data_IF_348117804911
#
_entry.id   IF_348117804911
#
_cell.length_a   1.000
_cell.length_b   1.000
_cell.length_c   1.000
_cell.angle_alpha   90.00
_cell.angle_beta   90.00
_cell.angle_gamma   90.00
#
_symmetry.space_group_name_H-M   'P 1'
#
loop_
_entity.id
_entity.type
_entity.pdbx_description
1 polymer ?
#
# COMPACT_ATOMS: atom_id res chain seq x y z
N UNK A 1 -6.93 -14.78 -26.46
CA UNK A 1 -7.11 -16.00 -27.17
C UNK A 1 -6.95 -16.74 -25.93
N UNK A 2 -8.72 -16.90 -25.31
CA UNK A 2 -9.79 -17.49 -24.69
C UNK A 2 -10.04 -18.85 -25.08
N UNK A 3 -9.72 -20.28 -25.20
CA UNK A 3 -10.59 -21.03 -25.78
C UNK A 3 -10.07 -22.82 -25.48
N UNK A 4 -9.29 -23.05 -24.30
CA UNK A 4 -9.48 -24.28 -23.52
C UNK A 4 -10.32 -24.77 -22.55
N UNK A 5 -10.60 -23.39 -21.57
CA UNK A 5 -11.57 -23.50 -20.28
C UNK A 5 -12.48 -24.34 -20.97
N UNK A 6 -13.76 -23.51 -21.76
CA UNK A 6 -14.59 -23.45 -21.85
C UNK A 6 -14.69 -25.10 -23.18
N UNK A 7 -14.02 -25.65 -23.74
CA UNK A 7 -14.03 -26.63 -23.84
C UNK A 7 -14.05 -28.00 -22.38
N UNK A 8 -13.60 -27.63 -21.93
CA UNK A 8 -13.28 -28.44 -21.00
C UNK A 8 -14.65 -29.08 -19.62
N UNK A 9 -15.40 -27.59 -19.98
CA UNK A 9 -16.66 -27.52 -19.07
C UNK A 9 -18.15 -28.37 -20.01
N UNK A 10 -17.88 -28.30 -21.24
CA UNK A 10 -19.40 -29.10 -22.21
C UNK A 10 -18.55 -30.27 -22.54
N UNK A 11 -17.36 -30.76 -21.95
CA UNK A 11 -17.33 -32.43 -21.87
C UNK A 11 -17.51 -32.85 -21.23
N UNK A 12 -17.57 -32.19 -19.74
CA UNK A 12 -18.23 -32.94 -18.41
C UNK A 12 -19.77 -33.15 -18.46
N UNK A 13 -19.94 -32.07 -19.11
CA UNK A 13 -21.94 -31.95 -19.00
C UNK A 13 -22.01 -32.97 -20.15
N UNK A 14 -21.47 -33.32 -20.89
CA UNK A 14 -21.92 -34.43 -21.89
C UNK A 14 -21.47 -35.79 -21.08
N UNK A 15 -20.66 -35.90 -20.63
CA UNK A 15 -20.55 -37.04 -20.02
C UNK A 15 -22.02 -37.05 -18.87
N UNK A 16 -22.14 -36.50 -18.05
CA UNK A 16 -23.11 -36.60 -17.06
C UNK A 16 -24.65 -36.56 -17.35
N UNK A 17 -24.05 -36.14 -18.63
CA UNK A 17 -25.78 -36.55 -19.37
C UNK A 17 -26.17 -37.73 -20.03
N UNK A 18 -25.29 -38.76 -20.35
CA UNK A 18 -25.05 -39.82 -20.92
C UNK A 18 -25.41 -40.88 -19.96
N UNK A 19 -25.55 -40.51 -18.87
CA UNK A 19 -25.50 -41.96 -17.76
C UNK A 19 -27.32 -41.72 -16.77
N UNK A 20 -28.11 -40.72 -17.61
CA UNK A 20 -29.32 -40.94 -17.27
C UNK A 20 -30.48 -41.34 -18.15
N UNK A 21 -30.52 -41.91 -18.86
CA UNK A 21 -31.16 -43.60 -19.92
C UNK A 21 -30.39 -45.07 -19.30
N UNK A 22 -30.52 -45.82 -18.47
CA UNK A 22 -30.81 -46.53 -18.58
C UNK A 22 -31.78 -47.65 -17.64
N UNK A 23 -33.02 -47.94 -18.06
CA UNK A 23 -34.01 -48.50 -17.14
C UNK A 23 -33.23 -50.34 -16.85
N UNK A 24 -32.73 -50.69 -15.71
CA UNK A 24 -33.35 -51.66 -15.13
C UNK A 24 -32.85 -52.25 -13.73
N UNK A 25 -33.84 -52.15 -12.71
CA UNK A 25 -34.07 -53.55 -11.48
C UNK A 25 -32.43 -53.65 -10.97
N UNK A 26 -32.50 -52.74 -9.38
CA UNK A 26 -32.75 -53.82 -8.45
C UNK A 26 -31.15 -53.60 -7.70
N UNK A 27 -31.30 -53.21 -6.32
CA UNK A 27 -30.18 -52.74 -5.56
C UNK A 27 -29.34 -52.13 -5.52
N UNK A 28 -29.14 -51.45 -3.97
CA UNK A 28 -27.84 -51.02 -3.71
C UNK A 28 -27.92 -49.36 -3.08
N UNK A 29 -28.93 -48.90 -1.93
CA UNK A 29 -28.80 -47.97 -1.67
C UNK A 29 -27.87 -47.51 -1.23
N UNK A 30 -26.36 -48.17 -1.51
CA UNK A 30 -25.18 -47.90 -0.09
C UNK A 30 -24.02 -46.86 -1.57
N UNK A 31 -24.99 -46.89 -3.10
CA UNK A 31 -23.86 -46.50 -3.83
C UNK A 31 -23.67 -44.63 -4.23
N UNK A 32 -24.81 -44.47 -3.75
CA UNK A 32 -25.26 -42.70 -3.86
C UNK A 32 -24.62 -42.07 -2.98
N UNK A 33 -25.13 -42.64 -1.78
CA UNK A 33 -24.29 -41.91 -0.58
C UNK A 33 -22.68 -41.31 -0.49
N UNK A 34 -21.85 -42.16 -1.23
CA UNK A 34 -20.40 -41.95 -1.38
C UNK A 34 -20.39 -40.69 -2.56
N UNK A 35 -20.95 -40.70 -3.50
CA UNK A 35 -21.03 -39.23 -4.69
C UNK A 35 -21.24 -37.93 -4.32
N UNK A 36 -22.50 -38.33 -3.26
CA UNK A 36 -23.02 -37.03 -2.96
C UNK A 36 -21.40 -36.15 -1.66
N UNK A 37 -21.39 -36.91 -0.36
CA UNK A 37 -20.01 -36.83 -0.02
C UNK A 37 -18.71 -36.26 -0.70
N UNK A 38 -18.52 -36.64 -1.70
CA UNK A 38 -17.19 -36.17 -2.48
C UNK A 38 -17.45 -34.75 -3.19
N UNK A 39 -18.85 -34.25 -3.94
CA UNK A 39 -19.35 -32.70 -4.49
C UNK A 39 -19.43 -31.85 -3.28
N UNK A 40 -20.16 -32.26 -2.24
CA UNK A 40 -20.20 -31.20 -1.22
C UNK A 40 -19.15 -30.83 -0.40
N UNK A 41 -17.65 -32.05 -0.83
CA UNK A 41 -16.45 -31.59 0.42
C UNK A 41 -15.63 -30.79 -0.69
N UNK A 42 -16.09 -31.09 -2.15
CA UNK A 42 -15.40 -30.15 -3.17
C UNK A 42 -15.82 -28.57 -3.00
N UNK A 43 -17.01 -28.37 -3.45
CA UNK A 43 -17.50 -27.09 -3.19
C UNK A 43 -17.28 -26.51 -1.71
N UNK A 44 -17.38 -26.75 -0.78
CA UNK A 44 -16.54 -26.43 0.58
C UNK A 44 -15.33 -25.51 0.75
N UNK A 45 -14.31 -26.22 -0.35
CA UNK A 45 -13.01 -25.93 -0.37
C UNK A 45 -12.59 -25.02 -1.18
N UNK A 46 -14.07 -24.97 -2.37
CA UNK A 46 -13.25 -23.83 -3.37
C UNK A 46 -13.99 -22.21 -2.76
N UNK A 47 -15.22 -22.63 -1.73
CA UNK A 47 -15.80 -21.33 -1.42
C UNK A 47 -14.68 -20.96 0.07
N UNK A 48 -13.80 -21.40 0.49
CA UNK A 48 -12.90 -21.29 1.43
C UNK A 48 -11.75 -20.24 1.28
N UNK A 49 -11.33 -20.16 -0.20
CA UNK A 49 -10.29 -19.51 -1.09
C UNK A 49 -10.76 -17.81 -1.31
N UNK A 50 -11.79 -17.95 -1.19
CA UNK A 50 -12.34 -16.76 -1.60
C UNK A 50 -13.06 -15.54 -1.06
N UNK A 51 -12.95 -15.23 0.41
CA UNK A 51 -13.04 -14.05 1.24
C UNK A 51 -11.77 -14.31 2.53
N UNK A 52 -10.88 -13.92 1.51
CA UNK A 52 -9.76 -12.00 2.26
C UNK A 52 -10.74 -11.55 1.93
N UNK A 53 -11.96 -10.90 2.98
CA UNK A 53 -11.92 -9.52 2.96
C UNK A 53 -10.96 -8.90 3.51
N UNK A 54 -9.70 -7.91 2.70
CA UNK A 54 -8.57 -7.26 3.42
C UNK A 54 -9.50 -6.44 4.37
N UNK A 55 -9.06 -6.58 5.54
CA UNK A 55 -9.85 -6.27 6.28
C UNK A 55 -9.19 -4.62 6.76
N UNK A 56 -8.47 -4.65 5.77
CA UNK A 56 -7.76 -2.96 5.66
C UNK A 56 -7.94 -2.19 3.63
N UNK A 57 -8.43 -0.91 3.83
CA UNK A 57 -8.23 -0.94 2.38
C UNK A 57 -7.56 0.31 2.68
N UNK A 58 -6.63 0.87 1.63
CA UNK A 58 -5.32 1.87 1.42
C UNK A 58 -5.63 2.23 0.05
N UNK A 59 -5.68 3.55 0.18
CA UNK A 59 -5.81 4.51 -1.24
C UNK A 59 -5.16 5.94 -1.33
N UNK A 60 -4.23 5.94 -2.23
CA UNK A 60 -3.74 7.09 -2.84
C UNK A 60 -4.37 8.16 -3.04
N UNK A 61 -4.06 9.30 -2.46
CA UNK A 61 -4.58 10.46 -2.76
C UNK A 61 -3.64 11.17 -3.74
N UNK A 62 -2.49 11.66 -3.31
CA UNK A 62 -1.60 12.71 -3.73
C UNK A 62 -0.23 11.51 -3.84
N UNK A 63 0.45 11.44 -4.75
CA UNK A 63 -0.05 12.50 -6.14
C UNK A 63 -1.23 11.76 -6.73
N UNK A 64 -2.41 13.00 -7.00
CA UNK A 64 -3.85 12.74 -7.55
C UNK A 64 -2.73 12.86 -9.18
N UNK A 65 -4.17 12.70 -10.12
CA UNK A 65 -4.06 12.32 -10.93
C UNK A 65 -3.51 13.61 -11.95
N UNK A 66 -3.96 15.11 -11.50
CA UNK A 66 -3.22 15.91 -12.28
C UNK A 66 -1.68 16.55 -11.54
N UNK A 67 -1.23 15.83 -10.85
CA UNK A 67 0.00 15.88 -9.78
C UNK A 67 0.69 14.73 -10.68
N UNK A 68 0.91 13.48 -11.46
CA UNK A 68 1.76 12.65 -11.39
C UNK A 68 2.67 13.48 -12.82
N UNK A 69 3.20 14.50 -13.02
CA UNK A 69 4.68 15.17 -13.52
C UNK A 69 4.79 16.02 -12.61
N UNK A 70 6.26 15.78 -12.39
CA UNK A 70 7.15 16.38 -10.68
C UNK A 70 8.37 16.84 -12.38
N UNK A 71 9.03 17.58 -11.52
CA UNK A 71 10.66 18.34 -11.80
C UNK A 71 11.35 16.91 -11.78
N UNK A 72 12.53 17.11 -12.15
CA UNK A 72 13.66 16.06 -12.09
C UNK A 72 14.17 16.65 -10.50
N UNK A 73 14.37 15.50 -9.68
CA UNK A 73 14.69 15.66 -7.85
C UNK A 73 14.01 16.18 -7.07
N UNK A 74 12.70 16.38 -7.77
CA UNK A 74 11.74 16.95 -6.86
C UNK A 74 11.44 16.55 -5.52
N UNK A 75 10.99 16.88 -4.72
CA UNK A 75 10.94 15.87 -3.57
C UNK A 75 8.72 15.59 -3.66
N UNK A 76 8.21 15.14 -3.50
CA UNK A 76 7.06 14.87 -3.36
C UNK A 76 6.57 14.33 -1.75
N UNK A 77 4.86 14.18 -1.91
CA UNK A 77 4.31 13.72 -0.83
C UNK A 77 3.72 12.42 -1.01
N UNK A 78 3.26 11.35 -0.69
CA UNK A 78 2.44 10.33 -0.60
C UNK A 78 1.84 10.13 0.14
N UNK A 79 0.24 10.68 -0.01
CA UNK A 79 -0.74 10.55 0.92
C UNK A 79 -1.64 10.11 0.62
N UNK A 80 -2.63 9.85 1.30
CA UNK A 80 -3.93 8.25 1.48
C UNK A 80 -4.20 8.08 2.66
N UNK A 81 -5.48 7.09 2.12
CA UNK A 81 -6.48 6.75 3.11
C UNK A 81 -6.37 5.73 3.64
N UNK A 82 -6.91 5.51 4.84
CA UNK A 82 -6.75 4.12 5.20
C UNK A 82 -7.87 3.68 5.83
N UNK A 83 -8.56 3.02 5.65
CA UNK A 83 -10.00 2.37 5.84
C UNK A 83 -9.50 0.88 6.57
N UNK A 84 -10.35 0.48 7.85
CA UNK A 84 -10.36 -0.75 8.36
C UNK A 84 -11.78 -1.25 8.89
N UNK A 85 -12.02 -1.55 7.94
CA UNK A 85 -13.45 -2.26 7.97
C UNK A 85 -14.37 -1.65 9.33
N UNK A 86 -14.28 -0.67 9.98
CA UNK A 86 -14.65 -0.12 11.36
C UNK A 86 -13.63 -0.52 12.74
N UNK A 87 -12.95 -1.01 12.32
CA UNK A 87 -11.82 -1.36 13.37
C UNK A 87 -11.11 -0.23 13.32
N UNK A 88 -10.86 -0.27 14.99
CA UNK A 88 -10.08 1.39 15.56
C UNK A 88 -8.65 0.58 15.66
N UNK A 89 -8.07 1.58 15.10
CA UNK A 89 -6.26 1.54 15.02
C UNK A 89 -5.54 0.63 16.10
N UNK A 90 -5.74 0.96 17.29
CA UNK A 90 -5.30 -0.10 18.65
C UNK A 90 -5.87 -1.39 18.62
N UNK A 91 -6.38 -2.04 17.54
CA UNK A 91 -7.07 -3.25 17.33
C UNK A 91 -6.28 -4.07 16.27
N UNK A 92 -5.71 -2.78 15.12
CA UNK A 92 -4.91 -3.66 14.00
C UNK A 92 -4.00 -2.67 13.63
N UNK A 93 -3.01 -2.40 14.41
CA UNK A 93 -1.69 -1.78 14.34
C UNK A 93 -0.67 -2.20 13.09
N UNK A 94 -0.58 -1.65 12.42
CA UNK A 94 0.28 -1.54 10.99
C UNK A 94 1.56 -0.59 10.13
N UNK A 95 1.93 -0.36 9.96
CA UNK A 95 3.26 0.57 9.14
C UNK A 95 2.74 0.66 7.64
N UNK A 96 2.97 1.63 7.49
CA UNK A 96 3.13 2.52 5.76
C UNK A 96 4.61 1.79 5.30
N UNK A 97 4.54 1.45 4.42
CA UNK A 97 5.44 1.42 3.59
C UNK A 97 5.46 1.63 2.38
N UNK A 98 6.21 2.62 2.14
CA UNK A 98 6.32 3.27 0.76
C UNK A 98 7.45 2.72 -0.35
N UNK A 99 7.59 2.08 -1.18
CA UNK A 99 8.44 1.74 -2.38
C UNK A 99 8.31 2.47 -3.27
N UNK A 100 9.82 3.15 -3.97
CA UNK A 100 9.74 3.61 -5.29
C UNK A 100 10.42 3.28 -6.64
N UNK A 101 10.16 2.62 -7.38
CA UNK A 101 11.01 1.94 -8.01
C UNK A 101 10.78 2.48 -10.02
N UNK A 102 11.76 1.84 -10.60
CA UNK A 102 11.77 2.17 -12.19
C UNK A 102 10.28 1.06 -12.41
N UNK A 103 9.16 2.50 -13.33
CA UNK A 103 7.81 1.74 -13.87
C UNK A 103 7.97 0.31 -14.56
N UNK A 104 9.36 0.46 -15.90
CA UNK A 104 9.95 -0.40 -16.60
C UNK A 104 10.37 -1.66 -15.71
N UNK A 105 11.07 -1.71 -14.58
CA UNK A 105 11.61 -2.78 -14.65
C UNK A 105 10.58 -3.51 -13.13
N UNK A 106 9.31 -2.87 -12.75
CA UNK A 106 8.12 -3.62 -12.18
C UNK A 106 7.55 -3.86 -13.11
N UNK A 107 7.57 -3.72 -14.03
CA UNK A 107 6.56 -4.65 -15.12
C UNK A 107 6.77 -5.47 -15.72
N UNK A 108 8.59 -5.44 -15.51
CA UNK A 108 9.10 -6.50 -15.97
C UNK A 108 9.20 -8.24 -14.85
N UNK A 109 8.41 -7.57 -13.66
CA UNK A 109 8.49 -8.59 -12.92
C UNK A 109 9.90 -8.59 -11.99
N UNK A 110 10.47 -6.93 -11.55
CA UNK A 110 11.57 -6.83 -10.72
C UNK A 110 11.71 -5.67 -9.88
N UNK A 111 11.18 -5.83 -8.86
CA UNK A 111 11.20 -4.65 -7.79
C UNK A 111 12.25 -4.58 -7.09
N UNK A 112 12.84 -3.61 -7.73
CA UNK A 112 14.30 -2.50 -7.02
C UNK A 112 13.57 -1.30 -6.75
N UNK A 113 13.37 -1.16 -5.18
CA UNK A 113 13.02 0.13 -4.52
C UNK A 113 14.26 1.09 -4.98
N UNK A 114 14.31 2.57 -5.22
CA UNK A 114 15.04 3.59 -5.26
C UNK A 114 14.71 4.33 -4.25
N UNK A 115 13.64 4.30 -3.28
CA UNK A 115 13.51 4.62 -2.20
C UNK A 115 12.57 3.47 -1.33
N UNK A 116 12.72 3.38 -0.17
CA UNK A 116 11.94 3.19 1.06
C UNK A 116 11.49 3.47 1.69
N UNK A 117 10.55 4.26 2.48
CA UNK A 117 10.18 4.62 3.15
C UNK A 117 9.44 4.18 4.25
N UNK A 118 9.58 3.87 5.66
CA UNK A 118 8.20 3.32 6.96
C UNK A 118 8.13 4.09 7.87
N UNK A 119 6.61 3.93 7.58
CA UNK A 119 6.28 4.18 9.46
C UNK A 119 6.97 3.56 10.59
N UNK A 120 6.58 3.76 11.61
CA UNK A 120 6.26 2.85 12.69
C UNK A 120 5.22 3.47 13.72
N UNK A 121 4.57 2.88 13.71
CA UNK A 121 3.34 2.69 14.34
C UNK A 121 3.51 2.31 15.65
N UNK A 122 3.40 3.24 16.99
CA UNK A 122 2.84 2.47 18.18
C UNK A 122 1.81 1.57 18.56
N UNK A 123 2.41 0.59 18.72
CA UNK A 123 1.43 -1.14 18.77
C UNK A 123 0.50 -1.25 19.69
N UNK A 124 0.36 0.21 20.76
CA UNK A 124 -0.55 0.08 21.31
C UNK A 124 -1.96 1.11 21.04
N UNK A 125 -1.73 1.77 19.87
CA UNK A 125 -2.38 3.12 20.01
C UNK A 125 -2.38 2.54 17.72
N UNK A 126 -1.60 2.10 17.71
CA UNK A 126 -1.88 1.78 15.74
C UNK A 126 -1.42 3.29 14.96
N UNK A 127 -0.87 4.56 15.62
CA UNK A 127 -0.40 5.34 15.54
C UNK A 127 0.87 5.94 15.27
N UNK A 128 1.62 6.79 14.17
CA UNK A 128 2.36 7.21 15.01
C UNK A 128 2.87 8.06 16.15
N UNK A 129 3.83 7.63 17.06
CA UNK A 129 3.88 7.98 18.58
C UNK A 129 4.17 9.76 18.55
N UNK A 130 3.39 10.36 19.38
CA UNK A 130 3.36 11.91 19.58
C UNK A 130 4.97 11.94 19.53
N UNK A 131 5.75 11.19 20.75
CA UNK A 131 6.95 11.67 21.24
C UNK A 131 7.90 11.26 20.17
N UNK A 132 7.78 10.61 18.88
CA UNK A 132 8.51 10.57 17.68
C UNK A 132 8.05 11.73 16.73
N UNK A 133 7.49 12.69 16.99
CA UNK A 133 7.26 13.96 16.24
C UNK A 133 7.85 15.43 17.12
N UNK A 134 9.03 15.89 15.71
CA UNK A 134 9.15 17.14 16.75
C UNK A 134 8.67 18.21 16.44
N UNK A 135 8.32 18.62 17.45
CA UNK A 135 7.35 19.82 17.62
C UNK A 135 8.15 21.28 17.76
N UNK A 136 9.22 21.28 18.13
CA UNK A 136 9.89 22.11 18.37
C UNK A 136 10.84 22.80 17.14
N UNK A 137 9.96 22.85 16.16
CA UNK A 137 11.27 23.01 14.49
C UNK A 137 11.21 24.50 14.65
N UNK A 138 12.16 25.25 14.56
CA UNK A 138 12.57 26.72 15.17
C UNK A 138 12.25 27.04 13.33
N UNK A 139 12.34 26.64 12.25
CA UNK A 139 11.38 27.29 11.11
C UNK A 139 10.43 27.35 11.13
N UNK A 140 9.72 27.20 11.89
CA UNK A 140 8.05 27.57 11.87
C UNK A 140 7.65 28.52 12.23
N UNK A 141 7.93 29.55 10.79
CA UNK A 141 7.20 30.59 10.62
C UNK A 141 6.51 31.44 11.24
N UNK A 142 6.97 33.35 12.24
CA UNK A 142 5.91 33.68 13.11
C UNK A 142 4.84 33.44 13.44
N UNK A 143 4.30 33.45 12.17
CA UNK A 143 3.09 34.09 11.72
C UNK A 143 2.29 32.60 11.83
N UNK A 144 2.84 31.90 12.01
CA UNK A 144 2.00 30.26 11.28
C UNK A 144 1.44 29.98 13.53
N UNK A 145 0.07 29.96 13.27
CA UNK A 145 -0.35 29.81 14.71
C UNK A 145 -1.37 28.50 15.09
N UNK A 146 -0.15 27.22 14.84
CA UNK A 146 -0.91 25.80 14.57
C UNK A 146 -0.25 25.30 16.51
N UNK A 147 -1.49 25.51 16.85
CA UNK A 147 -0.98 24.43 18.62
C UNK A 147 -0.52 23.31 18.05
N UNK A 148 0.36 23.06 19.70
CA UNK A 148 0.75 21.10 19.87
C UNK A 148 -0.10 20.29 19.21
N UNK A 149 -1.40 20.40 19.98
CA UNK A 149 -2.30 19.38 19.55
C UNK A 149 -2.67 19.28 18.07
N UNK A 150 -2.64 20.47 17.15
CA UNK A 150 -3.54 20.37 16.05
C UNK A 150 -2.26 19.94 15.03
N UNK A 151 -1.46 20.30 14.98
CA UNK A 151 -0.01 19.81 15.00
C UNK A 151 -0.12 18.19 14.96
N UNK A 152 -0.44 17.77 15.96
CA UNK A 152 -0.52 16.49 16.43
C UNK A 152 -1.22 15.78 15.76
N UNK A 153 -2.33 16.31 15.47
CA UNK A 153 -3.66 15.22 14.49
C UNK A 153 -3.18 14.91 13.02
N UNK A 154 -2.15 16.17 12.63
CA UNK A 154 -1.51 15.93 10.98
C UNK A 154 -0.28 16.41 10.98
N UNK A 155 0.32 15.39 11.58
CA UNK A 155 2.12 15.83 11.42
C UNK A 155 2.88 15.58 10.33
N UNK A 156 3.47 17.14 9.95
CA UNK A 156 4.23 16.77 8.89
C UNK A 156 5.35 15.85 8.75
N UNK A 157 5.52 14.90 7.46
CA UNK A 157 6.25 13.88 7.66
C UNK A 157 7.60 14.08 7.68
N UNK A 158 8.15 15.28 7.71
CA UNK A 158 9.15 15.67 7.69
C UNK A 158 9.46 16.15 8.91
N UNK A 159 8.70 16.01 9.94
CA UNK A 159 8.68 16.29 11.64
C UNK A 159 9.39 14.99 12.04
N UNK A 160 8.92 13.58 11.24
CA UNK A 160 9.27 12.83 12.35
C UNK A 160 10.49 11.97 12.52
N UNK A 161 11.27 11.75 13.46
CA UNK A 161 12.15 11.29 13.64
C UNK A 161 12.44 10.24 15.10
N UNK A 162 13.25 9.10 15.59
CA UNK A 162 12.75 8.18 16.69
C UNK A 162 13.24 8.86 18.13
N UNK A 163 12.53 9.34 18.92
CA UNK A 163 12.60 9.86 20.07
C UNK A 163 13.88 9.03 20.69
N UNK A 164 14.46 7.71 21.12
CA UNK A 164 15.62 7.39 21.88
C UNK A 164 17.10 7.57 20.41
N UNK A 165 16.76 8.12 19.55
CA UNK A 165 17.75 8.04 18.70
C UNK A 165 17.27 10.04 17.83
N UNK A 166 17.77 11.12 18.16
CA UNK A 166 17.50 12.42 17.55
C UNK A 166 17.88 12.36 15.89
N UNK A 167 18.97 11.79 16.11
CA UNK A 167 20.04 11.46 14.47
C UNK A 167 18.99 11.19 13.29
N UNK A 168 18.04 10.56 13.75
CA UNK A 168 17.09 9.90 13.00
C UNK A 168 16.48 10.78 12.12
N UNK A 169 16.49 11.89 12.81
CA UNK A 169 15.39 12.95 11.94
C UNK A 169 15.91 13.39 10.79
N UNK A 170 17.61 12.94 10.46
CA UNK A 170 18.22 12.84 8.84
C UNK A 170 17.57 11.77 8.15
N UNK A 171 17.46 10.58 8.96
CA UNK A 171 17.52 9.19 8.02
C UNK A 171 15.87 9.66 7.20
N UNK A 172 16.36 9.20 5.66
CA UNK A 172 15.00 9.64 5.25
C UNK A 172 13.80 7.98 4.68
N UNK A 173 14.33 7.13 5.24
CA UNK A 173 13.83 5.88 5.66
C UNK A 173 12.58 6.28 6.48
N UNK A 174 12.13 7.28 7.20
CA UNK A 174 11.62 7.31 8.68
C UNK A 174 10.67 8.09 8.19
N UNK A 175 10.26 8.88 7.22
CA UNK A 175 9.56 10.19 6.94
C UNK A 175 8.12 9.66 6.34
N UNK A 176 7.53 8.78 7.34
CA UNK A 176 5.97 8.82 7.60
C UNK A 176 5.23 8.81 8.85
N UNK A 177 4.42 9.08 8.37
CA UNK A 177 3.19 9.36 9.53
C UNK A 177 1.97 8.80 9.06
N UNK A 178 1.44 8.15 10.37
CA UNK A 178 0.21 6.96 10.26
C UNK A 178 -0.67 7.88 11.33
N UNK A 179 -1.77 8.53 10.64
CA UNK A 179 -3.23 9.06 11.90
C UNK A 179 -4.04 7.69 11.98
N UNK A 180 -5.21 8.21 12.25
CA UNK A 180 -6.41 7.27 12.39
C UNK A 180 -7.04 6.81 11.11
N UNK A 181 -6.98 7.42 10.44
CA UNK A 181 -7.54 7.25 8.72
C UNK A 181 -7.02 7.68 7.91
N UNK A 182 -5.36 8.16 7.95
CA UNK A 182 -4.81 8.64 6.63
C UNK A 182 -3.15 8.31 7.07
N UNK A 183 -2.51 8.54 5.96
CA UNK A 183 -1.32 8.58 5.79
C UNK A 183 -0.76 9.57 5.46
N UNK A 184 0.36 10.07 5.80
CA UNK A 184 1.75 10.98 4.25
C UNK A 184 2.91 10.34 4.49
N UNK A 185 3.35 10.16 3.56
CA UNK A 185 5.05 10.22 3.54
C UNK A 185 6.01 11.01 2.48
N UNK A 186 6.95 10.98 3.17
CA UNK A 186 7.75 12.19 2.72
C UNK A 186 8.47 11.00 1.28
N UNK A 187 8.91 11.80 0.21
CA UNK A 187 9.61 11.23 -0.73
C UNK A 187 10.44 11.96 -1.20
N UNK A 188 11.71 11.58 -0.89
CA UNK A 188 13.43 12.93 -2.10
C UNK A 188 13.55 12.20 -2.69
N UNK A 189 13.21 13.38 -3.76
CA UNK A 189 13.70 13.15 -5.10
C UNK A 189 15.08 13.53 -5.36
N UNK A 190 16.00 14.76 -4.29
CA UNK A 190 17.20 14.47 -4.76
C UNK A 190 17.15 16.38 -4.67
N UNK A 191 16.32 16.97 -4.82
CA UNK A 191 16.87 18.16 -5.23
C UNK A 191 17.27 19.05 -3.62
N UNK A 192 16.44 18.51 -2.48
CA UNK A 192 16.89 19.37 -1.10
C UNK A 192 18.05 18.49 -0.17
N UNK A 193 18.91 17.54 -1.03
CA UNK A 193 19.74 17.11 -0.91
C UNK A 193 21.06 17.71 0.07
N UNK A 194 21.51 18.61 -0.40
CA UNK A 194 22.60 19.83 -0.32
C UNK A 194 21.36 21.29 1.21
N UNK A 195 20.85 20.66 1.48
CA UNK A 195 19.65 21.94 1.75
C UNK A 195 19.08 21.06 3.81
N UNK A 196 19.90 21.53 3.97
CA UNK A 196 18.82 21.28 5.96
C UNK A 196 19.00 19.67 5.82
N UNK A 197 19.24 18.78 5.13
CA UNK A 197 19.78 17.34 5.17
C UNK A 197 20.90 16.56 4.84
N UNK A 198 21.19 15.79 5.31
CA UNK A 198 22.23 15.01 4.82
C UNK A 198 22.11 13.34 4.16
N UNK A 199 20.77 13.12 3.87
CA UNK A 199 20.42 12.30 3.07
C UNK A 199 21.03 11.72 1.99
N UNK A 200 21.00 10.52 2.21
CA UNK A 200 22.31 10.05 0.58
C UNK A 200 21.50 9.04 0.31
N UNK A 201 20.76 9.05 -0.91
CA UNK A 201 20.32 8.10 -1.69
C UNK A 201 21.10 7.36 -2.83
N UNK A 202 21.79 6.34 -3.68
CA UNK A 202 22.31 6.10 -4.23
C UNK A 202 22.15 6.83 -5.72
N UNK A 203 21.34 7.15 -5.96
CA UNK A 203 20.65 7.66 -7.46
C UNK A 203 19.30 9.05 -6.81
N UNK A 204 19.78 10.13 -7.49
CA UNK A 204 18.43 11.13 -7.61
C UNK A 204 17.47 10.05 -8.58
N UNK A 205 15.99 10.70 -8.25
CA UNK A 205 14.78 10.31 -8.99
C UNK A 205 14.72 11.20 -10.25
N UNK A 206 15.26 10.71 -11.24
CA UNK A 206 15.49 11.61 -12.76
C UNK A 206 14.13 11.46 -13.27
N UNK A 207 14.71 12.33 -14.63
CA UNK A 207 13.85 12.50 -15.85
C UNK A 207 13.36 10.81 -16.32
N UNK A 208 12.44 9.93 -15.58
CA UNK A 208 11.91 8.65 -15.92
C UNK A 208 10.28 8.41 -15.47
N UNK A 209 9.71 7.57 -15.47
CA UNK A 209 8.71 6.70 -14.74
C UNK A 209 8.87 5.88 -13.76
N UNK A 210 8.12 6.24 -12.75
CA UNK A 210 8.46 5.60 -11.61
C UNK A 210 7.05 5.07 -11.14
N UNK A 211 7.01 3.92 -10.45
CA UNK A 211 6.01 3.65 -9.68
C UNK A 211 6.07 3.37 -8.21
N UNK A 212 5.26 4.12 -7.63
CA UNK A 212 4.73 4.05 -6.33
C UNK A 212 4.04 3.07 -5.61
N UNK A 213 4.75 2.05 -4.83
CA UNK A 213 3.90 1.71 -4.30
C UNK A 213 3.65 1.19 -2.79
N UNK A 214 2.71 1.77 -2.11
CA UNK A 214 1.91 1.76 -0.51
C UNK A 214 1.88 -0.04 -0.50
N UNK A 215 2.04 -0.15 0.61
CA UNK A 215 1.66 -1.72 1.71
C UNK A 215 1.63 -0.89 3.40
N UNK A 216 0.55 -1.78 3.36
CA UNK A 216 0.19 -1.73 5.03
C UNK A 216 0.95 -3.12 5.62
N UNK A 217 1.58 -3.02 6.54
CA UNK A 217 2.53 -3.95 6.76
C UNK A 217 2.91 -4.51 8.42
N UNK A 218 2.02 -5.80 8.97
CA UNK A 218 1.53 -6.49 9.91
C UNK A 218 2.51 -7.40 9.86
N UNK A 219 4.33 -6.88 10.97
CA UNK A 219 5.05 -8.23 10.65
C UNK A 219 5.30 -8.11 9.30
N UNK A 220 5.42 -9.83 8.78
CA UNK A 220 5.52 -9.98 8.05
C UNK A 220 4.89 -10.13 6.71
N UNK A 221 3.41 -9.25 7.11
CA UNK A 221 2.54 -10.11 6.45
C UNK A 221 1.43 -8.15 6.01
N UNK A 222 1.47 -8.36 4.50
CA UNK A 222 0.86 -7.35 3.89
C UNK A 222 -0.72 -7.55 4.13
N UNK A 223 -1.04 -6.63 4.53
CA UNK A 223 -2.66 -6.78 4.70
C UNK A 223 -3.06 -5.41 3.40
N UNK A 224 -2.55 -4.82 3.06
CA UNK A 224 -3.16 -4.16 1.64
C UNK A 224 -2.15 -3.49 1.07
N UNK A 225 -2.38 -3.18 -0.03
CA UNK A 225 -1.54 -2.42 -1.11
C UNK A 225 -2.45 -1.70 -2.52
N UNK A 226 -1.45 -0.48 -2.07
CA UNK A 226 -1.79 0.59 -3.33
C UNK A 226 -0.74 1.14 -4.53
N UNK A 227 -1.33 1.68 -5.47
CA UNK A 227 -0.11 2.12 -6.72
C UNK A 227 -0.50 2.78 -7.34
N UNK A 228 0.63 3.98 -7.68
CA UNK A 228 0.23 4.80 -8.89
C UNK A 228 1.38 5.57 -9.46
N UNK A 229 1.58 5.91 -10.35
CA UNK A 229 2.97 5.92 -11.26
C UNK A 229 2.94 7.91 -11.24
N UNK A 230 4.35 8.02 -11.12
CA UNK A 230 4.91 9.24 -11.29
C UNK A 230 5.88 9.22 -12.55
N UNK A 231 5.84 10.54 -13.12
CA UNK A 231 6.46 11.00 -14.17
C UNK A 231 7.38 12.24 -14.24
N UNK A 232 8.44 11.70 -13.83
CA UNK A 232 9.82 12.57 -13.88
C UNK A 232 10.01 13.44 -14.91
N UNK A 233 9.90 14.43 -15.29
CA UNK A 233 10.21 15.23 -16.79
C UNK A 233 10.00 16.78 -16.19
N UNK A 234 9.92 17.49 -17.71
CA UNK A 234 9.76 19.08 -17.74
C UNK A 234 8.15 19.09 -17.65
N UNK A 235 7.86 20.12 -16.17
CA UNK A 235 6.57 20.70 -16.22
C UNK A 235 6.33 22.43 -17.01
N UNK A 236 6.21 22.25 -18.23
CA UNK A 236 5.54 23.67 -19.05
C UNK A 236 4.86 24.91 -17.71
N UNK A 237 4.27 24.25 -16.83
CA UNK A 237 3.65 25.38 -15.90
C UNK A 237 3.83 25.44 -14.18
N UNK A 238 5.03 26.01 -14.28
CA UNK A 238 5.95 26.19 -13.18
C UNK A 238 4.74 27.11 -11.85
N UNK A 239 4.06 25.89 -11.11
CA UNK A 239 3.56 27.11 -9.94
C UNK A 239 4.59 26.53 -9.06
N UNK A 240 5.41 27.47 -8.91
CA UNK A 240 6.73 27.31 -7.93
C UNK A 240 6.27 27.91 -6.42
N UNK A 241 5.46 26.75 -5.61
CA UNK A 241 5.24 26.35 -4.64
C UNK A 241 6.11 26.06 -3.71
N UNK A 242 6.72 26.90 -2.63
CA UNK A 242 7.58 26.34 -2.46
C UNK A 242 7.45 25.39 -0.97
N UNK A 243 6.24 25.04 -0.70
CA UNK A 243 5.31 24.61 0.31
C UNK A 243 4.09 23.70 -0.52
#
# INVERSE_FOLDING_TARGET
MYDWQTRTIFALERELTGIMITEERGGGMKKYIKIIAIVGSACLLVYSSAMNAEAVVISILAPSADEQVLESGRDFYVIGRIEREGLRPEDMPFDIRVDVAETGLVRDGKMIPLRTVSSHVDHFTGLTPERDIYFRYEGKAPWVDIGREELYRSPPPDLVYRHGDPGSFYDPSLKAVVTKDRFAVLIQGGVTKDFDTAYSYPDDLGWKLYRIIVTAVAGDKVLARAEADIMFGTVQEKVLARF
#
